data_IF_180516734649
#
_entry.id   IF_180516734649
#
_cell.length_a   1.000
_cell.length_b   1.000
_cell.length_c   1.000
_cell.angle_alpha   90.00
_cell.angle_beta   90.00
_cell.angle_gamma   90.00
#
_symmetry.space_group_name_H-M   'P 1'
#
loop_
_entity.id
_entity.type
_entity.pdbx_description
1 polymer ?
#
# COMPACT_ATOMS: atom_id res chain seq x y z
N UNK A 1 -22.62 -24.51 -8.67
CA UNK A 1 -22.71 -23.55 -9.45
C UNK A 1 -22.05 -22.75 -8.80
N UNK A 2 -20.93 -22.74 -8.88
CA UNK A 2 -19.88 -21.08 -8.45
C UNK A 2 -20.33 -20.09 -9.52
N UNK A 3 -21.22 -18.95 -9.80
CA UNK A 3 -21.58 -17.96 -10.22
C UNK A 3 -19.96 -17.51 -10.42
N UNK A 4 -19.39 -17.25 -11.65
CA UNK A 4 -18.41 -16.52 -11.84
C UNK A 4 -18.64 -15.17 -11.50
N UNK A 5 -18.01 -14.40 -10.25
CA UNK A 5 -17.81 -12.90 -10.26
C UNK A 5 -17.43 -12.10 -10.92
N UNK A 6 -18.44 -10.91 -11.41
CA UNK A 6 -17.11 -10.41 -12.61
C UNK A 6 -16.59 -8.82 -11.88
N UNK A 7 -15.48 -8.49 -12.25
CA UNK A 7 -14.92 -6.74 -12.20
C UNK A 7 -15.70 -6.09 -12.45
N UNK A 8 -15.70 -5.08 -11.59
CA UNK A 8 -16.30 -3.49 -12.31
C UNK A 8 -15.91 -2.63 -13.37
N UNK A 9 -16.52 -2.86 -14.52
CA UNK A 9 -16.14 -1.84 -15.81
C UNK A 9 -17.03 -1.03 -15.76
N UNK A 10 -16.92 0.64 -15.96
CA UNK A 10 -17.55 1.56 -16.30
C UNK A 10 -16.94 1.92 -17.99
N UNK A 11 -18.40 1.09 -18.82
CA UNK A 11 -18.39 1.40 -19.92
C UNK A 11 -18.73 2.75 -20.14
N UNK A 12 -19.65 3.28 -19.95
CA UNK A 12 -19.81 5.01 -19.99
C UNK A 12 -19.44 5.34 -18.15
N UNK A 13 -18.49 6.05 -17.97
CA UNK A 13 -18.03 6.04 -16.86
C UNK A 13 -19.06 7.45 -16.40
N UNK A 14 -19.66 8.00 -17.16
CA UNK A 14 -20.30 9.88 -16.76
C UNK A 14 -22.07 9.58 -16.87
N UNK A 15 -22.54 7.79 -17.19
CA UNK A 15 -23.62 7.14 -16.74
C UNK A 15 -23.76 7.62 -15.46
N UNK A 16 -25.40 8.29 -15.09
CA UNK A 16 -26.14 7.72 -13.47
C UNK A 16 -25.78 6.52 -13.20
N UNK A 17 -25.85 5.15 -13.62
CA UNK A 17 -25.25 3.78 -13.44
C UNK A 17 -24.18 3.82 -13.15
N UNK A 18 -23.06 4.22 -13.09
CA UNK A 18 -21.50 4.13 -13.05
C UNK A 18 -21.26 5.07 -11.96
N UNK A 19 -22.22 6.53 -11.86
CA UNK A 19 -22.25 6.83 -10.59
C UNK A 19 -22.88 6.17 -9.12
N UNK A 20 -24.29 5.41 -9.18
CA UNK A 20 -24.59 4.97 -8.33
C UNK A 20 -24.02 3.70 -7.93
N UNK A 21 -23.21 2.84 -9.01
CA UNK A 21 -22.14 2.01 -8.86
C UNK A 21 -21.64 2.43 -7.93
N UNK A 22 -20.63 3.34 -7.86
CA UNK A 22 -19.88 4.12 -7.66
C UNK A 22 -20.11 4.33 -5.70
N UNK A 23 -21.28 4.78 -5.74
CA UNK A 23 -21.51 5.25 -3.88
C UNK A 23 -21.82 3.89 -3.49
N UNK A 24 -22.51 3.00 -4.36
CA UNK A 24 -22.39 1.30 -3.38
C UNK A 24 -20.85 1.16 -3.23
N UNK A 25 -20.31 0.94 -3.89
CA UNK A 25 -18.87 0.55 -3.99
C UNK A 25 -17.87 1.49 -2.38
N UNK A 26 -18.07 2.80 -2.65
CA UNK A 26 -17.76 3.28 -1.82
C UNK A 26 -18.22 3.79 -0.63
N UNK A 27 -19.63 3.30 -0.33
CA UNK A 27 -20.17 3.12 1.04
C UNK A 27 -19.98 1.81 2.05
N UNK A 28 -19.05 1.12 1.09
CA UNK A 28 -19.23 -0.27 1.79
C UNK A 28 -17.51 -0.08 2.85
N UNK A 29 -17.96 -0.63 3.75
CA UNK A 29 -17.09 -1.05 5.46
C UNK A 29 -16.26 -2.49 5.51
N UNK A 30 -15.63 -2.43 6.62
CA UNK A 30 -14.50 -3.19 6.72
C UNK A 30 -15.48 -4.40 6.97
N UNK A 31 -16.80 -4.16 7.50
CA UNK A 31 -18.17 -5.37 7.75
C UNK A 31 -18.21 -6.05 6.57
N UNK A 32 -18.63 -5.39 5.48
CA UNK A 32 -19.33 -5.78 3.88
C UNK A 32 -17.72 -7.00 3.42
N UNK A 33 -16.15 -6.56 3.67
CA UNK A 33 -15.51 -7.10 3.23
C UNK A 33 -15.41 -8.67 3.91
N UNK A 34 -16.24 -9.03 4.92
CA UNK A 34 -16.60 -10.56 5.18
C UNK A 34 -14.87 -10.94 6.31
N UNK A 35 -14.60 -12.15 6.80
CA UNK A 35 -13.64 -12.32 7.77
C UNK A 35 -12.80 -12.04 7.14
N UNK A 36 -11.49 -12.42 8.24
CA UNK A 36 -10.24 -11.75 7.40
C UNK A 36 -9.95 -12.84 7.38
N UNK A 37 -8.97 -13.28 6.50
CA UNK A 37 -7.99 -14.43 6.11
C UNK A 37 -7.18 -14.03 6.23
N UNK A 38 -5.76 -13.46 6.23
CA UNK A 38 -4.86 -13.14 6.27
C UNK A 38 -4.74 -11.43 6.87
N UNK A 39 -3.06 -11.13 7.63
CA UNK A 39 -2.79 -9.93 8.06
C UNK A 39 -1.37 -9.73 7.86
N UNK A 40 -0.92 -8.90 6.96
CA UNK A 40 0.19 -8.23 6.63
C UNK A 40 0.60 -6.68 7.26
N UNK A 41 1.65 -6.69 7.27
CA UNK A 41 2.31 -5.41 8.25
C UNK A 41 3.65 -5.01 7.58
N UNK A 42 3.69 -3.32 7.58
CA UNK A 42 4.92 -3.05 7.05
C UNK A 42 5.77 -2.79 8.11
N UNK A 43 6.43 -4.11 8.39
CA UNK A 43 7.87 -4.31 8.79
C UNK A 43 8.53 -4.00 8.14
N UNK A 44 10.22 -3.47 8.60
CA UNK A 44 11.01 -2.96 8.35
C UNK A 44 11.88 -4.19 7.62
N UNK A 45 12.79 -3.97 6.41
CA UNK A 45 13.05 -4.71 5.45
C UNK A 45 13.96 -5.54 6.48
N UNK A 46 14.52 -6.43 5.30
CA UNK A 46 16.29 -7.45 6.05
C UNK A 46 16.96 -6.31 6.58
N UNK A 47 17.34 -5.71 5.02
CA UNK A 47 18.48 -4.47 5.33
C UNK A 47 18.53 -3.41 6.34
N UNK A 48 17.01 -2.99 6.93
CA UNK A 48 17.04 -1.98 7.84
C UNK A 48 17.52 -3.30 9.21
N UNK A 49 16.83 -3.90 9.49
CA UNK A 49 17.03 -4.94 10.46
C UNK A 49 18.36 -5.31 10.62
N UNK A 50 19.05 -5.39 9.76
CA UNK A 50 20.48 -5.20 9.99
C UNK A 50 21.25 -4.29 10.16
N UNK A 51 21.07 -2.89 9.28
CA UNK A 51 21.39 -1.78 10.06
C UNK A 51 21.02 -1.44 11.23
N UNK A 52 20.29 -1.42 12.27
CA UNK A 52 19.88 -0.99 13.30
C UNK A 52 20.59 -2.02 14.53
N UNK A 53 20.75 -3.47 14.04
CA UNK A 53 21.76 -4.29 14.98
C UNK A 53 23.29 -3.55 14.73
N UNK A 54 23.95 -3.30 13.64
CA UNK A 54 24.81 -2.85 13.74
C UNK A 54 24.82 -2.11 14.43
N UNK A 55 24.10 -0.60 14.31
CA UNK A 55 24.21 0.97 14.94
C UNK A 55 23.77 0.45 16.60
N UNK A 56 23.04 -0.91 16.81
CA UNK A 56 22.80 -1.02 18.62
C UNK A 56 24.32 -1.53 18.83
N UNK A 57 25.23 -2.36 18.09
CA UNK A 57 26.64 -2.82 18.29
C UNK A 57 27.09 -1.37 18.71
N UNK A 58 27.13 -0.59 17.76
CA UNK A 58 28.09 0.29 17.82
C UNK A 58 28.06 1.28 19.00
N UNK A 59 26.48 1.54 19.10
CA UNK A 59 26.27 2.55 20.53
C UNK A 59 26.88 1.76 21.74
N UNK A 60 26.69 0.33 21.91
CA UNK A 60 27.18 -0.21 23.07
C UNK A 60 28.39 -0.40 22.94
N UNK A 61 29.22 -0.94 21.89
CA UNK A 61 30.60 -0.29 21.60
C UNK A 61 31.17 0.97 22.29
N UNK A 62 30.90 1.79 21.79
CA UNK A 62 30.88 3.30 21.88
C UNK A 62 31.03 3.51 23.61
N UNK A 63 29.35 3.46 24.00
CA UNK A 63 29.02 3.62 25.06
C UNK A 63 30.10 2.67 26.84
N UNK A 64 30.68 1.59 26.41
CA UNK A 64 31.21 0.62 26.98
C UNK A 64 32.41 1.59 27.48
N UNK A 65 33.06 2.41 26.03
CA UNK A 65 34.31 2.97 26.01
C UNK A 65 34.48 4.67 26.76
N UNK A 66 33.60 4.52 27.27
CA UNK A 66 33.17 6.28 27.59
C UNK A 66 34.68 6.40 29.29
N UNK A 67 34.96 7.38 28.70
CA UNK A 67 36.33 7.46 30.04
C UNK A 67 35.60 7.91 31.16
N UNK A 68 34.38 8.90 31.11
CA UNK A 68 33.75 9.54 32.77
C UNK A 68 32.52 9.15 32.47
N UNK A 69 31.32 9.75 33.05
CA UNK A 69 30.10 9.36 33.62
C UNK A 69 29.54 10.35 32.76
N UNK A 70 30.01 11.43 32.50
CA UNK A 70 29.05 12.51 31.57
C UNK A 70 29.61 12.84 30.59
N UNK A 71 30.52 11.81 30.15
CA UNK A 71 30.33 11.46 28.58
C UNK A 71 29.28 10.12 28.33
N UNK A 72 29.52 9.17 29.18
CA UNK A 72 28.59 7.86 29.35
C UNK A 72 26.79 8.56 28.81
N UNK A 73 26.45 9.48 30.51
CA UNK A 73 25.84 10.10 30.08
C UNK A 73 25.10 10.54 29.02
N UNK A 74 26.18 11.38 28.02
CA UNK A 74 25.73 11.78 26.88
C UNK A 74 25.48 11.12 25.64
N UNK A 75 26.42 10.42 25.37
CA UNK A 75 26.51 9.02 24.64
C UNK A 75 24.88 8.11 24.89
N UNK A 76 24.55 7.80 25.96
CA UNK A 76 23.41 7.48 26.53
C UNK A 76 21.78 8.01 25.99
N UNK A 77 21.92 9.31 26.06
CA UNK A 77 21.02 10.13 25.88
C UNK A 77 21.18 10.61 24.07
N UNK A 78 22.45 10.42 23.76
CA UNK A 78 22.04 10.61 22.07
C UNK A 78 21.46 9.04 21.45
N UNK A 79 22.16 7.90 21.67
CA UNK A 79 21.30 6.76 21.55
C UNK A 79 20.48 6.73 21.87
N UNK A 80 19.99 6.59 23.29
CA UNK A 80 18.55 6.70 23.49
C UNK A 80 17.53 6.88 22.82
N UNK A 81 17.99 8.57 22.27
CA UNK A 81 17.21 9.41 21.53
C UNK A 81 16.73 8.58 20.39
N UNK A 82 18.08 8.30 19.65
CA UNK A 82 17.81 7.70 18.30
C UNK A 82 16.69 6.24 18.35
N UNK A 83 17.61 5.28 19.38
CA UNK A 83 16.36 4.38 19.51
C UNK A 83 15.39 4.56 19.50
N UNK A 84 14.83 5.17 20.77
CA UNK A 84 13.57 6.18 20.65
C UNK A 84 12.73 6.28 19.45
N UNK A 85 13.01 7.06 18.78
CA UNK A 85 12.94 7.96 17.27
C UNK A 85 12.69 6.13 15.92
N UNK A 86 13.51 5.20 15.95
CA UNK A 86 13.43 4.10 15.04
C UNK A 86 12.44 3.47 15.95
N UNK A 87 12.33 2.88 17.01
CA UNK A 87 11.27 2.19 18.09
C UNK A 87 9.83 2.78 17.54
N UNK A 88 9.31 4.05 17.51
CA UNK A 88 8.57 5.27 17.24
C UNK A 88 8.38 4.72 16.05
N UNK A 89 8.75 4.91 14.62
CA UNK A 89 8.76 4.53 13.13
C UNK A 89 8.71 3.36 13.19
N UNK A 90 9.25 2.60 13.86
CA UNK A 90 8.92 0.96 13.68
C UNK A 90 7.20 0.75 13.77
N UNK A 91 6.93 0.81 15.23
CA UNK A 91 5.94 0.95 16.02
C UNK A 91 4.88 1.10 15.11
N UNK A 92 5.09 2.68 14.69
CA UNK A 92 3.48 3.08 13.65
C UNK A 92 3.56 2.20 12.71
N UNK A 93 4.56 1.99 11.40
CA UNK A 93 4.60 0.84 10.43
C UNK A 93 4.19 -0.45 10.73
N UNK A 94 4.09 -0.95 12.20
CA UNK A 94 4.10 -2.21 12.32
C UNK A 94 2.69 -2.57 13.12
N UNK A 95 1.76 -1.21 13.67
CA UNK A 95 0.29 -1.08 13.59
C UNK A 95 -0.49 -0.91 12.34
N UNK A 96 0.12 -0.31 11.22
CA UNK A 96 -0.63 -0.45 9.80
C UNK A 96 -0.76 -2.25 9.22
N UNK A 97 -2.05 -2.33 9.36
CA UNK A 97 -1.93 -3.45 8.98
C UNK A 97 -2.70 -3.94 7.67
N UNK A 98 -2.26 -4.90 6.83
CA UNK A 98 -3.21 -4.88 5.41
C UNK A 98 -4.02 -6.77 5.54
N UNK A 99 -5.20 -6.21 6.01
CA UNK A 99 -6.00 -7.47 5.83
C UNK A 99 -6.48 -8.02 4.59
N UNK A 100 -5.98 -9.44 4.42
CA UNK A 100 -7.09 -9.95 3.56
C UNK A 100 -8.21 -10.51 3.77
N UNK A 101 -9.53 -10.05 3.65
CA UNK A 101 -10.37 -10.54 4.04
C UNK A 101 -11.12 -11.31 3.02
N UNK A 102 -12.49 -11.95 3.05
CA UNK A 102 -13.51 -12.85 2.26
C UNK A 102 -13.79 -11.95 0.44
N UNK A 103 -14.00 -10.49 0.89
CA UNK A 103 -14.49 -9.88 -0.22
C UNK A 103 -14.17 -8.58 -0.68
N UNK A 104 -12.63 -8.10 -0.02
CA UNK A 104 -11.80 -7.28 -0.62
C UNK A 104 -10.42 -7.36 0.57
N UNK A 105 -9.66 -5.73 0.34
CA UNK A 105 -8.67 -5.63 1.28
C UNK A 105 -9.30 -4.59 2.34
N UNK A 106 -8.63 -5.24 3.58
CA UNK A 106 -9.01 -4.32 4.73
C UNK A 106 -7.74 -3.33 4.93
N UNK A 107 -7.44 -1.77 5.20
CA UNK A 107 -5.98 -1.40 5.19
C UNK A 107 -5.86 -0.45 6.38
N UNK A 108 -5.19 -0.04 7.27
CA UNK A 108 -4.74 0.74 8.63
C UNK A 108 -4.64 0.32 9.77
N UNK A 109 -5.06 1.56 10.48
CA UNK A 109 -4.45 1.30 12.15
C UNK A 109 -5.68 0.38 12.68
N UNK A 110 -6.78 0.41 12.22
CA UNK A 110 -8.02 0.10 13.19
C UNK A 110 -8.28 -1.38 12.74
N UNK A 111 -9.13 -1.98 13.82
CA UNK A 111 -9.89 -3.54 13.38
C UNK A 111 -11.17 -2.24 12.21
N UNK A 112 -11.99 -1.75 12.42
CA UNK A 112 -12.79 -0.82 11.84
C UNK A 112 -12.22 0.01 10.78
N UNK A 113 -11.29 -0.25 9.82
CA UNK A 113 -10.83 0.68 8.79
C UNK A 113 -12.08 1.32 7.92
N UNK A 114 -12.03 2.29 7.39
CA UNK A 114 -12.83 3.35 6.43
C UNK A 114 -12.34 2.79 5.13
N UNK A 115 -10.97 2.21 5.12
CA UNK A 115 -9.81 2.20 4.20
C UNK A 115 -10.41 0.65 3.71
N UNK A 116 -11.29 0.72 2.18
CA UNK A 116 -11.81 -0.84 1.79
C UNK A 116 -11.01 -0.88 0.56
N UNK A 117 -11.07 -1.99 -0.21
CA UNK A 117 -10.72 -1.93 -1.74
C UNK A 117 -11.35 -3.54 -1.92
N UNK A 118 -12.63 -3.13 -2.41
CA UNK A 118 -13.40 -4.64 -2.93
C UNK A 118 -12.60 -5.22 -3.82
N UNK A 119 -12.87 -6.93 -4.01
CA UNK A 119 -11.82 -7.46 -4.63
C UNK A 119 -12.67 -7.28 -6.60
N UNK A 120 -13.98 -7.06 -6.38
CA UNK A 120 -14.60 -6.27 -7.76
C UNK A 120 -14.02 -5.15 -8.31
N UNK A 121 -13.33 -4.21 -7.21
CA UNK A 121 -12.35 -3.51 -8.15
C UNK A 121 -10.74 -3.64 -8.56
N UNK A 122 -10.58 -4.59 -7.94
CA UNK A 122 -8.94 -5.28 -8.22
C UNK A 122 -8.94 -5.65 -9.38
N UNK A 123 -8.12 -5.39 -10.58
CA UNK A 123 -7.80 -6.00 -11.49
C UNK A 123 -6.23 -6.94 -11.36
N UNK A 124 -6.53 -7.86 -11.27
CA UNK A 124 -5.55 -8.98 -11.53
C UNK A 124 -4.26 -8.58 -12.37
N UNK A 125 -4.53 -8.77 -13.02
CA UNK A 125 -3.35 -8.24 -14.04
C UNK A 125 -2.43 -6.80 -14.29
N UNK A 126 -3.04 -5.85 -12.66
CA UNK A 126 -2.79 -4.30 -12.30
C UNK A 126 -1.95 -4.60 -11.04
N UNK A 127 -2.08 -5.88 -10.45
CA UNK A 127 -1.21 -6.09 -8.74
C UNK A 127 0.30 -6.35 -9.29
N UNK A 128 1.28 -5.96 -8.57
CA UNK A 128 2.36 -6.17 -8.76
C UNK A 128 3.57 -5.70 -7.51
N UNK A 129 4.44 -6.18 -7.65
CA UNK A 129 5.70 -5.91 -6.77
C UNK A 129 5.89 -4.74 -7.00
N UNK A 130 6.51 -3.68 -5.90
CA UNK A 130 7.31 -2.80 -5.81
C UNK A 130 8.44 -2.85 -4.88
N UNK A 131 9.53 -2.62 -5.45
CA UNK A 131 10.74 -2.25 -5.39
C UNK A 131 11.43 -1.03 -4.35
N UNK A 132 11.74 -0.45 -3.77
CA UNK A 132 11.79 0.67 -3.32
C UNK A 132 10.89 1.54 -3.29
N UNK A 133 9.75 1.35 -2.52
CA UNK A 133 8.81 1.93 -2.32
C UNK A 133 8.75 3.32 -1.85
N UNK A 134 9.60 3.33 -1.07
CA UNK A 134 9.93 4.91 -0.58
C UNK A 134 10.36 6.13 -1.56
N UNK A 135 10.50 5.23 -2.68
CA UNK A 135 11.41 6.28 -3.66
C UNK A 135 9.93 6.81 -4.47
N UNK A 136 8.75 6.12 -3.81
CA UNK A 136 8.23 7.10 -4.78
C UNK A 136 7.78 8.41 -4.45
N UNK A 137 8.02 9.19 -3.67
CA UNK A 137 8.13 10.51 -3.32
C UNK A 137 8.95 11.52 -4.03
N UNK A 138 9.65 11.15 -5.17
CA UNK A 138 10.67 11.94 -5.95
C UNK A 138 10.06 12.04 -7.16
N UNK A 139 9.22 11.04 -7.90
CA UNK A 139 8.17 11.14 -9.21
C UNK A 139 7.34 12.74 -8.93
N UNK A 140 7.62 13.26 -9.74
CA UNK A 140 6.61 14.43 -10.19
C UNK A 140 4.98 14.09 -10.20
N UNK A 141 4.65 13.31 -11.04
CA UNK A 141 3.47 12.79 -11.37
C UNK A 141 2.90 11.67 -10.25
N UNK A 142 3.60 11.48 -8.78
CA UNK A 142 3.37 10.94 -7.51
C UNK A 142 3.17 11.98 -6.57
N UNK A 143 2.25 11.98 -6.09
CA UNK A 143 2.06 12.87 -4.44
C UNK A 143 3.28 12.04 -3.78
N UNK A 144 4.50 13.44 -2.79
CA UNK A 144 5.10 12.25 -1.80
C UNK A 144 4.30 11.98 -0.50
N UNK A 145 3.67 12.29 -0.19
CA UNK A 145 2.27 11.59 0.87
C UNK A 145 1.11 11.38 0.10
N UNK A 146 0.59 10.11 0.16
CA UNK A 146 -1.27 9.66 0.63
C UNK A 146 -1.23 8.62 1.02
N UNK A 147 -2.56 8.72 1.77
CA UNK A 147 -3.54 7.96 2.37
C UNK A 147 -3.19 6.13 1.74
N UNK A 148 -3.00 6.14 0.36
CA UNK A 148 -2.83 4.82 -0.42
C UNK A 148 -1.41 4.46 0.22
N UNK A 149 -0.42 5.06 0.55
CA UNK A 149 1.00 5.09 0.34
C UNK A 149 1.17 4.39 2.05
N UNK A 150 1.05 2.81 2.14
CA UNK A 150 0.71 2.21 3.57
C UNK A 150 2.49 1.48 3.59
N UNK A 151 3.34 1.71 3.05
CA UNK A 151 4.27 1.36 2.94
C UNK A 151 5.28 1.48 3.98
N UNK A 152 5.00 2.06 5.56
CA UNK A 152 6.10 2.49 6.72
C UNK A 152 7.44 2.58 6.59
N UNK A 153 7.86 3.30 7.26
CA UNK A 153 9.45 3.55 7.54
C UNK A 153 10.11 2.71 7.68
N UNK A 154 11.02 2.46 6.60
CA UNK A 154 12.52 1.13 6.44
C UNK A 154 11.87 0.13 5.41
N UNK A 155 10.05 0.01 4.63
CA UNK A 155 10.04 -0.77 4.53
C UNK A 155 10.84 -0.82 2.81
N UNK A 156 11.31 -2.34 2.41
CA UNK A 156 11.88 -1.73 0.83
C UNK A 156 11.54 -2.58 -0.19
N UNK A 157 10.16 -3.37 -0.04
CA UNK A 157 9.13 -4.02 -0.95
C UNK A 157 8.11 -3.61 0.02
N UNK A 158 6.78 -3.59 -1.74
CA UNK A 158 5.41 -3.52 -1.30
C UNK A 158 4.60 -4.76 -2.11
N UNK A 159 3.28 -4.49 -1.99
CA UNK A 159 2.35 -4.59 -2.91
C UNK A 159 1.63 -3.65 -3.41
N UNK A 160 1.66 -3.41 -4.87
CA UNK A 160 0.75 -2.72 -5.56
C UNK A 160 -0.49 -3.10 -5.75
N UNK A 161 -1.57 -2.73 -5.29
CA UNK A 161 -2.91 -2.98 -5.93
C UNK A 161 -3.42 -1.32 -6.62
N UNK A 162 -4.07 -2.10 -7.82
CA UNK A 162 -4.90 -1.05 -7.91
C UNK A 162 -6.53 -1.39 -7.90
N UNK A 163 -7.01 0.22 -7.46
CA UNK A 163 -8.19 -0.65 -6.78
C UNK A 163 -8.96 0.81 -6.67
N UNK A 164 -10.50 0.54 -5.91
CA UNK A 164 -11.07 1.77 -5.20
C UNK A 164 -10.75 2.61 -4.40
N UNK A 165 -10.67 4.38 -4.72
CA UNK A 165 -9.89 5.17 -3.92
C UNK A 165 -11.27 4.99 -2.69
N UNK A 166 -11.36 4.75 -1.65
CA UNK A 166 -12.31 4.43 -0.37
C UNK A 166 -11.81 5.59 0.71
N UNK A 167 -10.82 6.66 0.48
CA UNK A 167 -10.11 7.44 0.77
C UNK A 167 -10.52 9.06 0.87
N UNK A 168 -12.04 9.02 0.40
CA UNK A 168 -12.82 10.22 0.54
C UNK A 168 -12.51 11.23 1.07
N UNK A 169 -13.13 10.68 2.53
CA UNK A 169 -13.29 11.97 3.37
C UNK A 169 -11.91 11.48 4.70
N UNK A 170 -11.04 10.96 4.35
CA UNK A 170 -10.13 10.52 5.49
C UNK A 170 -8.80 10.94 5.87
N UNK A 171 -8.29 11.85 5.43
CA UNK A 171 -6.99 12.43 5.84
C UNK A 171 -6.89 13.49 6.15
N UNK A 172 -6.06 13.80 7.51
CA UNK A 172 -6.07 15.00 8.01
C UNK A 172 -5.24 16.14 7.05
N UNK A 173 -6.09 17.01 6.52
CA UNK A 173 -5.03 18.37 5.89
C UNK A 173 -4.27 18.94 7.07
N UNK A 174 -2.88 18.61 6.81
CA UNK A 174 -2.00 19.57 7.83
C UNK A 174 -1.54 20.49 6.43
N UNK A 175 -1.97 21.79 6.87
CA UNK A 175 -1.66 22.96 5.94
C UNK A 175 -0.14 22.85 5.97
N UNK A 176 1.02 22.59 4.81
CA UNK A 176 2.14 22.87 4.93
C UNK A 176 2.98 21.98 5.11
N UNK A 177 2.95 20.80 5.69
CA UNK A 177 3.70 19.83 6.35
C UNK A 177 3.60 18.41 5.40
N UNK A 178 2.03 18.32 4.77
CA UNK A 178 1.55 16.97 4.21
C UNK A 178 1.08 17.52 3.02
N UNK A 179 1.67 17.17 1.28
CA UNK A 179 0.83 17.57 0.44
C UNK A 179 -0.08 16.73 0.26
N UNK A 180 -1.59 17.22 0.52
CA UNK A 180 -2.61 16.41 0.95
C UNK A 180 -2.54 16.42 -1.03
N UNK A 181 -3.27 15.17 -1.85
CA UNK A 181 -4.23 15.28 -2.64
C UNK A 181 -5.38 15.20 -2.47
N UNK A 182 -5.65 16.44 -2.35
CA UNK A 182 -7.67 16.21 -2.71
C UNK A 182 -7.55 15.14 -3.63
N UNK A 183 -8.66 14.38 -3.26
CA UNK A 183 -9.31 13.13 -3.54
C UNK A 183 -11.08 13.19 -3.45
N UNK A 184 -11.57 14.50 -3.80
CA UNK A 184 -12.94 15.26 -3.69
C UNK A 184 -13.40 15.72 -4.38
N UNK A 185 -13.62 15.53 -5.95
CA UNK A 185 -14.76 15.84 -6.65
C UNK A 185 -14.71 15.42 -7.68
N UNK A 186 -15.82 14.07 -8.08
CA UNK A 186 -16.24 13.68 -8.75
C UNK A 186 -16.96 14.79 -10.34
N UNK A 187 -16.48 15.84 -10.05
CA UNK A 187 -16.63 17.24 -10.85
C UNK A 187 -15.80 17.83 -10.81
N UNK A 188 -15.00 17.24 -10.09
CA UNK A 188 -13.98 18.50 -9.66
C UNK A 188 -12.54 18.71 -11.18
N UNK A 189 -11.88 19.24 -11.61
CA UNK A 189 -11.20 19.39 -12.36
C UNK A 189 -9.56 18.38 -11.98
N UNK A 190 -9.26 17.99 -11.11
CA UNK A 190 -8.61 16.81 -10.80
C UNK A 190 -8.04 15.81 -10.47
N UNK A 191 -8.92 14.98 -10.88
CA UNK A 191 -8.64 13.49 -11.08
C UNK A 191 -10.06 12.92 -12.15
N UNK A 192 -9.57 12.04 -12.52
CA UNK A 192 -10.20 11.55 -14.14
C UNK A 192 -10.93 9.91 -13.39
N UNK A 193 -10.41 9.16 -12.39
CA UNK A 193 -10.59 7.99 -12.44
C UNK A 193 -10.84 7.59 -10.97
N UNK A 194 -11.79 6.77 -10.40
CA UNK A 194 -12.15 6.20 -9.07
C UNK A 194 -11.00 5.28 -8.69
N UNK A 195 -10.06 4.77 -9.45
CA UNK A 195 -9.24 3.83 -9.27
C UNK A 195 -7.77 4.53 -8.86
N UNK A 196 -7.10 3.97 -7.58
CA UNK A 196 -6.30 4.31 -6.97
C UNK A 196 -5.33 3.44 -6.89
N UNK A 197 -3.55 3.75 -6.91
CA UNK A 197 -2.38 2.40 -6.45
C UNK A 197 -2.13 2.60 -4.83
N UNK A 198 -2.86 1.60 -4.34
CA UNK A 198 -2.93 0.79 -3.00
C UNK A 198 -1.67 0.58 -2.54
N UNK A 199 -0.15 0.99 -1.74
CA UNK A 199 1.11 0.72 -2.11
C UNK A 199 0.89 -0.37 -0.34
N UNK A 200 1.06 -1.39 0.14
CA UNK A 200 0.83 -1.99 0.74
C UNK A 200 2.39 -2.73 1.27
N UNK A 201 3.05 -2.13 2.16
CA UNK A 201 4.26 -2.72 2.72
C UNK A 201 4.08 -3.68 3.13
N UNK A 202 4.96 -4.75 3.13
CA UNK A 202 5.34 -5.99 3.41
C UNK A 202 7.00 -6.72 3.16
N UNK A 203 7.57 -7.43 4.14
CA UNK A 203 8.54 -7.61 4.06
C UNK A 203 8.12 -9.47 3.07
N UNK A 204 7.39 -9.75 2.88
CA UNK A 204 6.98 -10.73 2.44
C UNK A 204 5.38 -10.50 1.02
N UNK A 205 5.88 -10.24 0.04
CA UNK A 205 5.42 -9.70 -1.19
C UNK A 205 4.39 -11.02 -1.38
N UNK A 206 5.06 -12.14 -1.63
CA UNK A 206 5.09 -13.39 -2.54
C UNK A 206 4.12 -13.46 -1.28
N UNK A 207 3.74 -14.03 -0.18
CA UNK A 207 2.92 -14.29 0.77
C UNK A 207 1.50 -13.78 0.97
N UNK A 208 1.68 -11.91 0.63
CA UNK A 208 0.14 -11.44 0.49
C UNK A 208 -0.30 -11.70 -0.73
N UNK A 209 0.56 -11.99 -1.64
CA UNK A 209 -0.18 -12.04 -3.17
C UNK A 209 -0.85 -13.35 -3.40
N UNK A 210 -0.53 -14.49 -2.52
CA UNK A 210 -0.70 -15.68 -2.30
C UNK A 210 -2.17 -15.40 -1.49
N UNK A 211 -2.28 -14.89 -0.17
CA UNK A 211 -2.91 -14.48 0.22
C UNK A 211 -4.10 -13.91 -0.58
N UNK A 212 -3.84 -12.87 -1.28
CA UNK A 212 -5.30 -12.30 -2.12
C UNK A 212 -5.45 -12.73 -3.51
N UNK A 213 -4.72 -13.62 -4.03
CA UNK A 213 -4.67 -14.57 -5.20
C UNK A 213 -5.81 -15.70 -4.19
N UNK A 214 -5.83 -16.43 -3.21
CA UNK A 214 -6.64 -17.20 -2.40
C UNK A 214 -7.68 -16.86 -2.69
N UNK A 215 -7.94 -15.72 -1.78
CA UNK A 215 -9.10 -14.99 -1.44
C UNK A 215 -9.95 -14.31 -2.42
N UNK A 216 -9.53 -13.80 -3.79
CA UNK A 216 -9.88 -13.71 -4.60
C UNK A 216 -10.62 -15.04 -5.44
N UNK A 217 -10.28 -16.04 -5.48
CA UNK A 217 -10.57 -17.46 -6.06
C UNK A 217 -11.36 -17.81 -5.32
N UNK A 218 -11.61 -17.92 -4.18
CA UNK A 218 -12.36 -18.68 -3.09
C UNK A 218 -13.77 -17.01 -3.09
N UNK A 219 -13.29 -16.41 -3.39
CA UNK A 219 -14.71 -15.14 -3.58
C UNK A 219 -15.48 -15.61 -4.69
N UNK A 220 -14.41 -16.11 -5.70
CA UNK A 220 -15.18 -16.54 -7.19
C UNK A 220 -14.71 -16.08 -8.47
N UNK A 221 -13.61 -15.09 -8.46
CA UNK A 221 -12.83 -14.32 -9.49
C UNK A 221 -12.01 -15.13 -9.97
N UNK A 222 -12.02 -14.33 -11.51
CA UNK A 222 -10.67 -15.36 -11.82
C UNK A 222 -9.11 -14.51 -11.79
N UNK A 223 -8.95 -14.78 -10.41
CA UNK A 223 -7.32 -14.62 -9.95
C UNK A 223 -6.41 -15.76 -10.15
N UNK A 224 -6.79 -16.87 -10.28
CA UNK A 224 -5.59 -17.80 -9.86
C UNK A 224 -3.83 -17.84 -11.05
N UNK A 225 -3.25 -17.50 -10.22
CA UNK A 225 -1.64 -16.98 -10.95
C UNK A 225 -1.43 -15.96 -10.71
N UNK A 226 -2.30 -15.05 -9.94
CA UNK A 226 -2.04 -13.56 -9.63
C UNK A 226 -0.69 -13.46 -8.98
N UNK A 227 -0.35 -13.95 -8.15
CA UNK A 227 0.74 -14.18 -7.34
C UNK A 227 2.20 -14.03 -8.11
N UNK A 228 2.29 -15.36 -8.77
CA UNK A 228 3.42 -15.51 -10.08
C UNK A 228 3.51 -14.45 -10.96
N UNK A 229 2.60 -13.94 -11.54
CA UNK A 229 2.51 -12.53 -12.45
C UNK A 229 2.73 -11.86 -11.84
N UNK A 230 2.63 -11.10 -10.57
CA UNK A 230 2.88 -10.24 -9.90
C UNK A 230 4.31 -10.12 -9.45
N UNK A 231 4.92 -11.07 -9.05
CA UNK A 231 6.36 -11.29 -9.17
C UNK A 231 7.14 -10.89 -10.57
N UNK A 232 6.82 -11.45 -11.43
CA UNK A 232 7.18 -11.63 -12.86
C UNK A 232 7.02 -9.89 -13.55
N UNK A 233 6.25 -9.54 -13.29
CA UNK A 233 5.79 -8.12 -13.54
C UNK A 233 6.29 -6.92 -12.03
N UNK A 234 6.84 -7.56 -11.66
CA UNK A 234 7.72 -6.43 -10.41
C UNK A 234 8.52 -5.79 -11.00
N UNK A 235 8.29 -4.27 -10.22
CA UNK A 235 8.90 -2.80 -10.78
C UNK A 235 9.72 -2.38 -10.02
N UNK A 236 10.65 -2.17 -9.75
CA UNK A 236 12.13 -1.21 -9.34
C UNK A 236 12.00 0.16 -9.22
N UNK A 237 10.94 1.00 -8.34
CA UNK A 237 11.57 2.73 -8.44
C UNK A 237 12.88 2.97 -8.17
N UNK A 238 13.39 3.80 -9.05
CA UNK A 238 14.60 4.11 -9.79
C UNK A 238 15.13 5.30 -8.45
N UNK A 239 16.04 5.76 -8.38
CA UNK A 239 16.25 7.31 -7.58
C UNK A 239 16.30 8.22 -8.47
N UNK A 240 16.49 7.96 -9.79
CA UNK A 240 16.29 8.87 -11.12
C UNK A 240 14.94 9.14 -11.90
N UNK A 241 14.10 9.09 -11.82
CA UNK A 241 12.89 8.70 -12.42
C UNK A 241 13.19 8.45 -13.61
N UNK A 242 12.40 7.77 -14.41
CA UNK A 242 12.37 7.36 -15.81
C UNK A 242 10.98 8.25 -16.15
N UNK A 243 10.64 8.53 -17.63
CA UNK A 243 9.88 9.35 -18.50
C UNK A 243 8.41 8.19 -18.02
N UNK A 244 8.73 6.63 -18.50
CA UNK A 244 7.59 5.78 -18.02
C UNK A 244 7.33 6.22 -16.32
N UNK A 245 6.17 5.68 -16.36
CA UNK A 245 5.01 5.20 -15.15
C UNK A 245 5.48 4.07 -14.40
N UNK A 246 6.30 3.78 -13.10
CA UNK A 246 6.53 2.24 -13.44
C UNK A 246 5.02 1.76 -12.54
N UNK A 247 4.03 2.17 -12.45
CA UNK A 247 2.61 1.80 -12.01
C UNK A 247 1.54 3.00 -12.23
N UNK A 248 1.11 2.70 -13.54
CA UNK A 248 0.44 4.04 -14.48
C UNK A 248 -0.49 3.84 -14.01
N UNK A 249 -1.56 5.28 -13.96
CA UNK A 249 -2.71 5.38 -13.38
C UNK A 249 -4.38 4.17 -14.36
N UNK A 250 -4.82 3.53 -13.54
CA UNK A 250 -6.01 3.38 -14.41
C UNK A 250 -7.28 4.04 -14.90
N UNK A 251 -7.54 4.22 -16.09
CA UNK A 251 -8.86 4.82 -16.09
C UNK A 251 -9.82 4.37 -15.96
N UNK A 252 -11.52 5.12 -15.68
CA UNK A 252 -12.30 3.97 -15.38
C UNK A 252 -12.90 3.25 -16.99
N UNK A 253 -12.72 3.44 -17.69
CA UNK A 253 -13.39 3.00 -18.85
C UNK A 253 -11.83 1.56 -19.76
N UNK A 254 -10.76 2.01 -18.91
CA UNK A 254 -9.93 0.46 -19.05
C UNK A 254 -10.17 -0.77 -18.85
N UNK A 255 -10.04 -1.24 -19.87
CA UNK A 255 -10.26 -2.74 -19.43
C UNK A 255 -9.65 -4.12 -18.76
N UNK A 256 -10.48 -4.66 -18.24
CA UNK A 256 -9.75 -5.68 -16.75
C UNK A 256 -8.66 -6.26 -17.95
N UNK A 257 -7.56 -6.11 -17.04
CA UNK A 257 -6.22 -6.69 -17.72
C UNK A 257 -6.34 -8.61 -17.49
N UNK A 258 -6.58 -8.70 -16.62
CA UNK A 258 -6.67 -9.80 -15.55
C UNK A 258 -5.16 -10.69 -15.62
N UNK A 259 -5.27 -11.80 -15.22
CA UNK A 259 -3.78 -12.83 -14.71
C UNK A 259 -3.25 -12.82 -16.17
N UNK A 260 -4.44 -13.29 -16.94
CA UNK A 260 -3.51 -13.55 -18.53
C UNK A 260 -2.92 -12.94 -19.47
N UNK A 261 -3.34 -11.68 -18.97
CA UNK A 261 -3.25 -10.15 -20.07
C UNK A 261 -1.99 -9.92 -20.05
N UNK A 262 -1.28 -9.02 -20.99
CA UNK A 262 -0.14 -8.32 -21.56
C UNK A 262 0.26 -7.64 -20.15
N UNK A 263 1.53 -8.20 -20.05
CA UNK A 263 2.45 -7.62 -19.04
C UNK A 263 2.30 -6.10 -19.10
N UNK A 264 1.55 -4.69 -18.20
CA UNK A 264 1.85 -3.70 -18.06
C UNK A 264 3.23 -3.19 -18.29
N UNK A 265 3.99 -1.97 -18.84
CA UNK A 265 5.17 -1.23 -18.94
C UNK A 265 5.74 -0.88 -17.74
#
# INVERSE_FOLDING_TARGET
>A
MSTHREFVVFEDPRSPEAAERLIELGERTAEDMGAVRATFRAWPGRTANVAFAVLLVVAVATSVVAPNATELSVRLVIWGSFAFWVALFVAAGAMDRHRVCEHGLVVGFRTHSRYVVPWSTIDPGRVRVVRRPLLVGRRPELPASSPHYRVGWFTTSAVAVNGLDSAIDGWVRVPGLLGVTDAVELAGRARFTPFVWWLLGTQRPRELLEAIEAAMVADGYDARGLADRAERNAVTITWQPTAQSPIPPRYPDDPVVGVRGPDLP
#
